data_IF_001462859585
#
_entry.id   IF_001462859585
#
_cell.length_a   1.000
_cell.length_b   1.000
_cell.length_c   1.000
_cell.angle_alpha   90.00
_cell.angle_beta   90.00
_cell.angle_gamma   90.00
#
_symmetry.space_group_name_H-M   'P 1'
#
loop_
_entity.id
_entity.type
_entity.pdbx_description
1 polymer ?
#
# COMPACT_ATOMS: atom_id res chain seq x y z
N UNK A 1 -36.99 -7.03 2.70
CA UNK A 1 -36.15 -7.44 1.62
C UNK A 1 -35.06 -7.60 2.73
N UNK A 2 -34.53 -8.72 2.78
CA UNK A 2 -33.03 -8.94 3.42
C UNK A 2 -31.54 -8.36 2.75
N UNK A 3 -31.16 -7.41 3.57
CA UNK A 3 -30.10 -6.99 3.26
C UNK A 3 -29.01 -7.69 3.56
N UNK A 4 -28.31 -8.68 2.49
CA UNK A 4 -27.12 -9.41 2.31
C UNK A 4 -26.71 -8.40 2.91
N UNK A 5 -26.14 -9.15 4.59
CA UNK A 5 -25.13 -8.71 4.88
C UNK A 5 -23.70 -9.39 4.67
N UNK A 6 -22.86 -8.86 3.94
CA UNK A 6 -21.78 -9.73 3.17
C UNK A 6 -20.55 -9.82 4.22
N UNK A 7 -20.54 -11.09 3.87
CA UNK A 7 -19.15 -11.50 5.09
C UNK A 7 -18.29 -10.53 5.26
N UNK A 8 -17.74 -9.97 4.07
CA UNK A 8 -16.95 -8.85 4.18
C UNK A 8 -16.91 -7.57 5.08
N UNK A 9 -17.76 -7.43 5.70
CA UNK A 9 -18.53 -6.20 6.30
C UNK A 9 -17.88 -7.06 7.92
N UNK A 10 -17.23 -7.80 7.90
CA UNK A 10 -16.94 -8.24 9.14
C UNK A 10 -15.09 -7.88 9.67
N UNK A 11 -14.88 -7.34 10.29
CA UNK A 11 -13.82 -6.70 10.89
C UNK A 11 -12.54 -7.73 10.78
N UNK A 12 -13.33 -9.37 11.76
CA UNK A 12 -12.45 -10.45 11.81
C UNK A 12 -12.26 -11.04 10.35
N UNK A 13 -12.81 -10.83 9.27
CA UNK A 13 -12.82 -11.52 8.60
C UNK A 13 -11.90 -10.68 7.39
N UNK A 14 -12.19 -9.49 7.61
CA UNK A 14 -11.36 -8.85 6.64
C UNK A 14 -9.66 -9.16 7.43
N UNK A 15 -9.25 -8.96 8.70
CA UNK A 15 -8.27 -9.49 9.32
C UNK A 15 -7.89 -10.45 8.81
N UNK A 16 -8.47 -11.49 9.05
CA UNK A 16 -8.24 -13.07 8.72
C UNK A 16 -7.64 -12.81 6.93
N UNK A 17 -8.53 -11.95 6.09
CA UNK A 17 -8.33 -12.50 4.67
C UNK A 17 -6.46 -11.30 4.38
N UNK A 18 -6.77 -10.72 5.57
CA UNK A 18 -5.49 -9.63 5.12
C UNK A 18 -4.25 -10.46 5.32
N UNK A 19 -4.41 -11.63 6.37
CA UNK A 19 -2.97 -12.08 7.53
C UNK A 19 -2.66 -12.74 6.42
N UNK A 20 -3.99 -13.80 5.79
CA UNK A 20 -3.51 -14.85 4.51
C UNK A 20 -2.30 -14.17 3.43
N UNK A 21 -2.95 -12.59 3.16
CA UNK A 21 -2.40 -12.16 1.93
C UNK A 21 -1.20 -11.87 2.21
N UNK A 22 -0.92 -11.32 3.45
CA UNK A 22 0.61 -11.29 3.87
C UNK A 22 1.48 -12.32 3.80
N UNK A 23 1.02 -13.33 4.31
CA UNK A 23 1.52 -14.64 4.71
C UNK A 23 1.56 -15.62 3.26
N UNK A 24 1.08 -14.97 2.33
CA UNK A 24 0.95 -15.22 0.80
C UNK A 24 2.34 -15.10 0.12
N UNK A 25 1.67 -13.66 0.39
CA UNK A 25 3.59 -12.46 0.12
C UNK A 25 4.55 -13.03 0.66
N UNK A 26 4.70 -13.16 1.87
CA UNK A 26 5.87 -13.92 2.22
C UNK A 26 6.44 -15.10 1.72
N UNK A 27 5.84 -16.05 1.41
CA UNK A 27 5.60 -17.34 1.11
C UNK A 27 6.40 -16.80 -0.61
N UNK A 28 5.52 -16.37 -1.36
CA UNK A 28 6.24 -15.90 -2.65
C UNK A 28 7.39 -15.15 -2.59
N UNK A 29 8.07 -14.78 -1.80
CA UNK A 29 8.94 -13.63 -1.28
C UNK A 29 10.21 -14.68 -1.42
N UNK A 30 9.86 -16.02 -0.56
CA UNK A 30 10.78 -16.55 0.20
C UNK A 30 11.20 -17.63 -0.90
N UNK A 31 10.53 -18.05 -2.12
CA UNK A 31 10.03 -19.30 -3.24
C UNK A 31 10.50 -18.50 -4.65
N UNK A 32 10.13 -17.31 -4.70
CA UNK A 32 10.45 -16.55 -5.92
C UNK A 32 11.54 -15.48 -5.78
N UNK A 33 12.62 -16.05 -6.86
CA UNK A 33 13.66 -14.86 -7.25
C UNK A 33 13.46 -13.48 -7.65
N UNK A 34 12.78 -12.43 -6.50
CA UNK A 34 12.72 -11.38 -6.96
C UNK A 34 14.02 -10.68 -8.13
N UNK A 35 13.55 -9.81 -8.89
CA UNK A 35 14.80 -9.05 -9.66
C UNK A 35 13.88 -8.01 -9.64
N UNK A 36 14.53 -6.41 -9.72
CA UNK A 36 14.19 -5.28 -9.40
C UNK A 36 15.27 -4.56 -10.68
N UNK A 37 14.54 -4.19 -11.41
CA UNK A 37 15.20 -3.72 -13.12
C UNK A 37 14.81 -2.07 -12.85
N UNK A 38 15.47 -1.07 -12.29
CA UNK A 38 14.77 0.06 -11.90
C UNK A 38 16.56 1.20 -13.00
N UNK A 39 15.59 2.08 -13.28
CA UNK A 39 17.08 3.23 -13.84
C UNK A 39 18.25 3.55 -12.61
N UNK A 40 19.05 3.24 -13.44
CA UNK A 40 20.39 3.32 -12.55
C UNK A 40 20.63 4.45 -11.47
N UNK A 41 19.51 5.77 -11.73
CA UNK A 41 19.82 6.57 -11.11
C UNK A 41 18.74 7.19 -10.42
N UNK A 42 17.85 6.28 -10.29
CA UNK A 42 16.78 6.24 -9.80
C UNK A 42 16.93 5.22 -8.05
N UNK A 43 18.03 3.94 -9.11
CA UNK A 43 18.24 2.75 -8.02
C UNK A 43 19.47 3.76 -7.49
N UNK A 44 20.69 4.22 -7.57
CA UNK A 44 20.91 5.01 -6.81
C UNK A 44 20.25 6.27 -5.45
N UNK A 45 19.18 7.05 -5.92
CA UNK A 45 18.76 7.28 -4.99
C UNK A 45 18.02 7.06 -3.79
N UNK A 46 16.96 5.65 -4.55
CA UNK A 46 16.69 5.03 -3.36
C UNK A 46 17.38 4.52 -2.63
N UNK A 47 18.67 3.55 -2.59
CA UNK A 47 19.41 3.07 -2.37
C UNK A 47 20.69 4.05 -1.39
N UNK A 48 20.49 5.39 -1.76
CA UNK A 48 21.46 6.41 -0.62
C UNK A 48 19.73 6.88 0.40
N UNK A 49 19.05 6.79 0.01
CA UNK A 49 17.96 7.14 0.83
C UNK A 49 17.78 8.86 0.89
N UNK A 50 18.33 9.38 -0.33
CA UNK A 50 18.42 10.87 -0.57
C UNK A 50 17.21 11.51 -0.59
N UNK A 51 16.40 11.22 -1.00
CA UNK A 51 15.07 11.80 -1.55
C UNK A 51 13.92 10.82 -1.17
N UNK A 52 12.44 11.08 -0.68
CA UNK A 52 11.69 10.34 -0.65
C UNK A 52 11.31 9.70 -2.25
N UNK A 53 10.30 8.72 -1.98
CA UNK A 53 9.94 8.17 -3.58
C UNK A 53 8.18 8.74 -3.66
N UNK A 54 7.81 8.68 -4.36
CA UNK A 54 6.43 8.29 -4.65
C UNK A 54 6.17 7.09 -5.70
N UNK A 55 5.74 6.11 -5.20
CA UNK A 55 5.67 5.03 -6.47
C UNK A 55 4.19 5.07 -6.29
N UNK A 56 4.18 5.42 -7.68
CA UNK A 56 2.82 4.81 -8.52
C UNK A 56 2.54 3.48 -9.16
N UNK A 57 1.18 2.93 -9.39
CA UNK A 57 1.09 1.60 -8.85
C UNK A 57 -0.43 1.89 -10.38
N UNK A 58 -0.56 0.70 -11.05
CA UNK A 58 -2.19 0.65 -11.10
C UNK A 58 -2.20 0.05 -10.24
N UNK A 59 -4.14 0.16 -10.38
CA UNK A 59 -4.85 -0.41 -9.34
C UNK A 59 -4.66 -2.24 -8.95
N UNK A 60 -4.84 -2.87 -9.97
CA UNK A 60 -4.79 -4.49 -10.28
C UNK A 60 -3.58 -4.39 -9.43
N UNK A 61 -2.06 -3.88 -9.48
CA UNK A 61 -0.93 -4.09 -8.41
C UNK A 61 -1.27 -4.08 -6.90
N UNK A 62 -2.64 -3.32 -6.65
CA UNK A 62 -2.39 -2.73 -5.30
C UNK A 62 -2.33 -3.61 -3.97
N UNK A 63 -2.37 -5.20 -4.35
CA UNK A 63 -2.15 -6.41 -3.63
C UNK A 63 -0.42 -6.36 -3.40
N UNK A 64 0.31 -5.65 -4.08
CA UNK A 64 1.81 -6.19 -4.25
C UNK A 64 2.22 -5.24 -3.21
N UNK A 65 1.38 -4.50 -2.57
CA UNK A 65 1.63 -2.87 -1.52
C UNK A 65 2.69 -3.55 -0.20
N UNK A 66 1.73 -4.56 -0.05
CA UNK A 66 2.52 -4.98 1.37
C UNK A 66 4.15 -5.47 1.19
N UNK A 67 4.51 -5.88 -0.22
CA UNK A 67 5.58 -6.23 -0.73
C UNK A 67 6.88 -4.98 -0.39
N UNK A 68 6.42 -3.96 -0.32
CA UNK A 68 7.19 -2.50 -0.67
C UNK A 68 8.36 -2.28 0.55
N UNK A 69 7.85 -2.75 1.54
CA UNK A 69 9.12 -3.21 3.09
C UNK A 69 10.02 -3.68 2.82
N UNK A 70 10.04 -4.80 1.25
CA UNK A 70 11.51 -5.68 1.14
C UNK A 70 12.18 -4.96 0.60
N UNK A 71 12.11 -3.83 0.06
CA UNK A 71 13.26 -3.54 -0.81
C UNK A 71 13.02 -2.07 -0.68
N UNK A 72 11.86 -1.32 -0.07
CA UNK A 72 12.16 0.12 0.51
C UNK A 72 11.95 0.51 1.95
N UNK A 73 13.50 0.96 2.47
CA UNK A 73 14.47 1.10 3.67
C UNK A 73 13.46 1.85 4.76
N UNK A 74 12.84 3.09 4.09
CA UNK A 74 11.96 4.30 4.47
C UNK A 74 10.54 3.79 5.34
N UNK A 75 10.63 4.66 6.13
CA UNK A 75 9.26 4.37 6.30
C UNK A 75 8.16 4.90 5.18
N UNK A 76 7.24 3.76 5.08
CA UNK A 76 6.66 3.88 3.28
C UNK A 76 5.17 4.28 4.26
N UNK A 77 4.57 5.06 3.17
CA UNK A 77 2.94 5.27 3.74
C UNK A 77 1.84 4.80 2.66
N UNK A 78 1.36 4.30 2.32
CA UNK A 78 -0.01 3.90 1.08
C UNK A 78 -1.63 4.85 1.31
N UNK A 79 -1.83 5.67 0.48
CA UNK A 79 -3.07 5.88 -0.01
C UNK A 79 -4.45 5.07 -0.64
N UNK A 80 -4.79 4.80 0.17
CA UNK A 80 -5.39 3.51 0.56
C UNK A 80 -7.16 4.35 0.06
N UNK A 81 -8.10 3.91 -0.57
CA UNK A 81 -9.99 4.71 -0.86
C UNK A 81 -10.00 3.74 0.26
N UNK A 82 -11.47 4.30 0.73
CA UNK A 82 -11.99 3.78 2.03
C UNK A 82 -13.48 2.61 1.37
N UNK A 83 -12.40 2.10 0.00
CA UNK A 83 -13.46 0.34 -0.40
C UNK A 83 -12.93 -0.54 0.63
N UNK A 84 -13.91 -1.62 0.20
CA UNK A 84 -13.75 -3.27 1.17
C UNK A 84 -12.47 -3.43 0.90
N UNK A 85 -11.86 -3.85 -0.27
CA UNK A 85 -10.81 -4.10 -0.97
C UNK A 85 -9.62 -3.76 -0.26
N UNK A 86 -9.25 -2.38 -0.18
CA UNK A 86 -8.57 -1.61 0.16
C UNK A 86 -8.58 -2.06 2.19
N UNK A 87 -9.70 -2.71 2.59
CA UNK A 87 -9.29 -3.05 4.19
C UNK A 87 -8.27 -4.05 3.80
N UNK A 88 -8.70 -5.10 3.52
CA UNK A 88 -7.96 -6.19 3.39
C UNK A 88 -6.12 -6.06 3.02
N UNK A 89 -6.25 -5.15 2.18
CA UNK A 89 -4.86 -4.77 1.92
C UNK A 89 -3.97 -4.00 2.87
N UNK A 90 -4.96 -2.73 3.41
CA UNK A 90 -4.87 -2.03 4.59
C UNK A 90 -3.92 -3.05 5.61
N UNK A 91 -4.95 -4.09 6.04
CA UNK A 91 -4.53 -5.18 6.99
C UNK A 91 -3.10 -6.11 6.92
N UNK A 92 -2.78 -6.59 5.55
CA UNK A 92 -1.52 -6.54 5.13
C UNK A 92 -0.20 -5.74 5.01
N UNK A 93 -0.98 -4.58 4.94
CA UNK A 93 0.05 -3.38 4.77
C UNK A 93 0.40 -3.17 6.42
N UNK A 94 -0.43 -3.20 6.92
CA UNK A 94 -0.30 -3.30 8.43
C UNK A 94 0.94 -3.72 9.08
N UNK A 95 0.88 -5.07 8.99
CA UNK A 95 1.73 -6.13 9.23
C UNK A 95 2.85 -6.16 8.96
N UNK A 96 2.94 -5.56 7.93
CA UNK A 96 4.23 -5.24 7.39
C UNK A 96 4.94 -3.71 7.74
N UNK A 97 4.17 -2.86 8.46
CA UNK A 97 4.68 -1.28 9.22
C UNK A 97 4.60 -0.84 8.13
N UNK A 98 3.26 -0.84 6.90
CA UNK A 98 2.85 0.19 6.37
C UNK A 98 2.31 1.16 7.05
N UNK A 99 2.32 2.48 6.84
CA UNK A 99 1.12 3.52 7.26
C UNK A 99 0.04 3.26 6.52
N UNK A 100 -1.02 3.81 6.89
CA UNK A 100 -2.26 3.76 5.65
C UNK A 100 -2.36 5.18 5.85
N UNK A 101 -2.76 5.81 4.77
CA UNK A 101 -3.86 7.10 4.54
C UNK A 101 -5.42 7.04 3.82
N UNK A 102 -6.07 7.15 4.26
CA UNK A 102 -7.51 7.16 3.57
C UNK A 102 -7.78 8.20 3.07
N UNK A 103 -8.17 8.40 1.58
CA UNK A 103 -8.67 9.45 1.03
C UNK A 103 -8.69 8.72 -0.22
N UNK A 104 -9.71 9.56 -1.00
CA UNK A 104 -10.12 9.49 -2.45
C UNK A 104 -10.55 10.70 -3.21
N UNK A 105 -10.42 10.93 -4.73
CA UNK A 105 -10.44 12.40 -5.56
C UNK A 105 -12.52 13.14 -4.73
N UNK A 106 -13.10 11.67 -4.76
CA UNK A 106 -14.33 12.06 -3.88
C UNK A 106 -14.47 12.52 -2.73
N UNK A 107 -14.10 11.81 -1.90
CA UNK A 107 -13.87 12.12 -0.03
C UNK A 107 -13.09 11.93 0.46
N UNK A 108 -12.53 13.27 1.15
CA UNK A 108 -11.16 13.50 1.90
C UNK A 108 -9.92 13.44 1.19
N UNK A 109 -10.04 14.01 -0.14
CA UNK A 109 -9.19 13.83 -1.10
C UNK A 109 -8.48 14.87 -0.45
N UNK A 110 -8.68 16.25 -0.03
CA UNK A 110 -7.89 17.44 0.25
C UNK A 110 -7.28 16.92 1.63
N UNK A 111 -7.63 16.65 2.48
CA UNK A 111 -7.28 16.11 3.90
C UNK A 111 -5.75 15.03 3.47
N UNK A 112 -6.33 14.00 2.58
CA UNK A 112 -4.96 13.05 2.29
C UNK A 112 -3.73 13.49 1.82
N UNK A 113 -4.35 14.31 0.71
CA UNK A 113 -3.47 15.22 0.25
C UNK A 113 -2.42 15.78 1.39
N UNK A 114 -2.77 16.79 1.99
CA UNK A 114 -2.00 17.09 3.23
C UNK A 114 -1.24 16.43 4.02
N UNK A 115 -1.75 15.02 4.37
CA UNK A 115 -1.00 14.05 4.93
C UNK A 115 0.28 13.95 3.88
N UNK A 116 0.05 13.47 2.92
CA UNK A 116 0.89 12.75 1.95
C UNK A 116 1.75 14.05 1.83
N UNK A 117 1.42 15.05 1.72
CA UNK A 117 2.58 15.70 2.05
C UNK A 117 3.68 16.45 2.92
N UNK A 118 3.02 15.91 4.47
CA UNK A 118 3.57 16.20 5.72
C UNK A 118 4.38 14.57 5.60
N UNK A 119 3.81 13.50 5.32
CA UNK A 119 4.61 12.32 4.97
C UNK A 119 5.98 12.19 4.12
N UNK A 120 6.09 13.07 3.02
CA UNK A 120 7.00 13.53 2.10
C UNK A 120 8.10 14.40 2.51
N UNK A 121 7.63 15.59 3.63
CA UNK A 121 8.08 16.30 4.27
C UNK A 121 9.36 15.51 5.12
N UNK A 122 8.62 14.47 5.96
CA UNK A 122 9.32 13.88 6.91
C UNK A 122 9.99 12.88 6.20
N UNK A 123 10.69 12.74 5.08
CA UNK A 123 11.34 11.74 4.04
C UNK A 123 10.68 10.50 4.13
N UNK A 124 9.43 10.21 4.29
CA UNK A 124 9.40 8.88 3.94
C UNK A 124 8.30 8.59 2.57
N UNK A 125 8.33 7.43 2.22
CA UNK A 125 7.83 6.99 0.75
C UNK A 125 6.17 7.16 0.70
N UNK A 126 5.81 7.17 -0.18
CA UNK A 126 4.40 7.44 -0.85
C UNK A 126 3.91 5.99 -1.47
N UNK A 127 3.36 5.19 -1.52
CA UNK A 127 2.61 4.48 -2.30
C UNK A 127 0.70 4.82 -2.72
N UNK A 128 1.09 5.11 -3.92
CA UNK A 128 -0.57 5.22 -4.51
C UNK A 128 -0.73 4.90 -6.20
N UNK A 129 -2.30 4.59 -6.28
CA UNK A 129 -2.65 4.48 -7.35
C UNK A 129 -3.64 5.38 -7.76
N UNK A 130 -2.68 5.75 -8.86
CA UNK A 130 -3.27 7.32 -9.37
C UNK A 130 -4.85 6.92 -10.38
N UNK A 131 -4.95 5.59 -10.86
CA UNK A 131 -5.81 5.25 -11.99
C UNK A 131 -7.06 5.48 -11.24
N UNK A 132 -7.38 5.17 -9.79
CA UNK A 132 -8.02 5.01 -9.15
C UNK A 132 -9.11 3.59 -9.19
N UNK A 133 -10.08 3.32 -8.25
CA UNK A 133 -11.21 1.90 -8.66
C UNK A 133 -11.96 2.84 -9.85
N UNK A 134 -12.36 1.97 -11.22
CA UNK A 134 -13.46 2.19 -11.90
C UNK A 134 -14.28 1.86 -11.61
#
# INVERSE_FOLDING_TARGET
MAQKRTLLNNRGLAWLVGSLLNAYGQLFLITSRLRIEADPEVERLVREQRVPVIYALWHSHVFFVPLFRTFERRAVSVLLSAHRDAQIVGVAARLRGIRLVFGSSTRGGARAYLQLLSVLQGRQSVVMTPDGPK
#
